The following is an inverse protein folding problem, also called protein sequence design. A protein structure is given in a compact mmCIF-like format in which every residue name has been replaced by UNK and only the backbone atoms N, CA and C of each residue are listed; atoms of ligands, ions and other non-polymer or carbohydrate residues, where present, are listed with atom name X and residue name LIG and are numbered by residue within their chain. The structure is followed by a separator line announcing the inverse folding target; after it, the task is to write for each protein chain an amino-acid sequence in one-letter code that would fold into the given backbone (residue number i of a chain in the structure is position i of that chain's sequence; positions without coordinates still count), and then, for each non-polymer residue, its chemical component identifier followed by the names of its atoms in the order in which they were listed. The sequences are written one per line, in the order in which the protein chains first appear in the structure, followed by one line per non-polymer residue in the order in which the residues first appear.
data_IF_611619607760
#
_entry.id   IF_611619607760
#
_cell.length_a   1.000
_cell.length_b   1.000
_cell.length_c   1.000
_cell.angle_alpha   90.00
_cell.angle_beta   90.00
_cell.angle_gamma   90.00
#
_symmetry.space_group_name_H-M   'P 1'
#
loop_
_entity.id
_entity.type
_entity.pdbx_description
1 polymer ?
#
# COMPACT_ATOMS: atom_id res chain seq x y z
N UNK A 1 13.17 -2.48 0.97
CA UNK A 1 12.60 -3.28 0.06
C UNK A 1 13.59 -4.27 0.06
N UNK A 2 12.79 -5.41 -0.05
CA UNK A 2 12.98 -6.80 0.05
C UNK A 2 13.56 -7.23 -0.81
N UNK A 3 15.14 -8.21 -1.19
CA UNK A 3 16.00 -8.28 -2.37
C UNK A 3 15.08 -9.16 -3.41
N UNK A 4 14.95 -8.53 -4.35
CA UNK A 4 13.93 -8.63 -5.43
C UNK A 4 15.27 -8.81 -6.57
N UNK A 5 15.24 -10.31 -7.23
CA UNK A 5 15.59 -10.04 -8.28
C UNK A 5 15.38 -9.50 -9.53
N UNK A 6 16.79 -8.53 -9.72
CA UNK A 6 15.58 -7.30 -11.36
C UNK A 6 15.05 -8.29 -12.23
N UNK A 7 15.54 -9.38 -12.70
CA UNK A 7 14.59 -10.15 -13.72
C UNK A 7 13.54 -9.96 -12.97
N UNK A 8 13.00 -10.69 -11.82
CA UNK A 8 11.45 -10.49 -11.26
C UNK A 8 10.38 -9.25 -10.82
N UNK A 9 11.29 -8.34 -10.90
CA UNK A 9 10.80 -6.51 -10.58
C UNK A 9 10.26 -6.14 -12.40
N UNK A 10 9.24 -7.13 -12.52
CA UNK A 10 8.42 -6.81 -14.13
C UNK A 10 7.63 -6.08 -13.67
N UNK A 11 7.10 -4.82 -14.42
CA UNK A 11 6.40 -3.70 -14.67
C UNK A 11 5.87 -3.84 -15.46
N UNK A 12 4.17 -4.33 -15.40
CA UNK A 12 3.13 -3.87 -16.85
C UNK A 12 3.05 -2.59 -17.17
N UNK A 13 2.61 -1.37 -15.85
CA UNK A 13 2.36 -0.37 -15.96
C UNK A 13 2.82 0.71 -15.12
N UNK A 14 3.32 1.39 -15.18
CA UNK A 14 3.41 2.71 -14.03
C UNK A 14 2.82 4.47 -14.67
N UNK A 15 2.66 4.76 -13.62
CA UNK A 15 1.89 5.94 -14.35
C UNK A 15 1.31 6.84 -12.94
N UNK A 16 1.25 8.57 -13.06
CA UNK A 16 0.83 9.13 -11.84
C UNK A 16 -0.78 9.20 -12.22
N UNK A 17 -1.70 9.28 -11.38
CA UNK A 17 -3.02 9.27 -11.29
C UNK A 17 -2.91 10.95 -11.73
N UNK A 18 -4.42 11.05 -12.42
CA UNK A 18 -4.92 12.48 -12.64
C UNK A 18 -4.82 13.04 -11.00
N UNK A 19 -4.47 14.33 -10.88
CA UNK A 19 -4.90 14.94 -9.55
C UNK A 19 -6.34 15.10 -9.82
N UNK A 20 -7.32 14.91 -8.40
CA UNK A 20 -8.17 15.81 -8.06
C UNK A 20 -8.26 17.03 -8.14
N UNK A 21 -9.91 17.54 -8.56
CA UNK A 21 -9.47 19.10 -8.62
C UNK A 21 -9.40 20.03 -7.33
N UNK A 22 -9.85 19.20 -5.95
CA UNK A 22 -9.76 19.63 -4.46
C UNK A 22 -8.29 19.77 -4.04
N UNK A 23 -7.21 18.89 -4.79
CA UNK A 23 -6.15 19.10 -4.55
C UNK A 23 -5.49 20.25 -4.95
N UNK A 24 -4.47 21.11 -3.74
CA UNK A 24 -3.26 22.11 -4.91
C UNK A 24 -2.60 20.84 -5.45
N UNK A 25 -2.20 22.14 -6.76
CA UNK A 25 -1.02 21.99 -7.50
C UNK A 25 0.83 21.62 -6.92
N UNK A 26 0.33 21.92 -5.68
CA UNK A 26 2.02 21.27 -4.83
C UNK A 26 1.63 20.37 -4.33
N UNK A 27 0.53 19.17 -4.21
CA UNK A 27 0.62 17.90 -3.50
C UNK A 27 1.04 17.06 -4.71
N UNK A 28 1.73 16.23 -4.22
CA UNK A 28 2.29 14.72 -4.92
C UNK A 28 1.03 13.74 -5.64
N UNK A 29 1.13 13.78 -6.36
CA UNK A 29 -0.03 12.87 -7.25
C UNK A 29 0.66 11.25 -6.92
N UNK A 30 -0.20 10.28 -6.65
CA UNK A 30 -0.68 9.12 -6.18
C UNK A 30 0.31 8.54 -7.78
N UNK A 31 0.77 7.44 -7.68
CA UNK A 31 1.54 6.43 -8.50
C UNK A 31 0.96 5.01 -8.35
N UNK A 32 0.16 4.54 -9.86
CA UNK A 32 0.00 3.49 -9.97
C UNK A 32 1.00 2.62 -10.63
N UNK A 33 1.07 1.70 -9.87
CA UNK A 33 2.56 0.67 -10.16
C UNK A 33 1.29 -0.67 -10.73
N UNK A 34 1.61 -1.77 -11.65
CA UNK A 34 0.81 -2.95 -12.14
C UNK A 34 2.19 -3.98 -11.80
N UNK A 35 2.46 -4.21 -11.03
CA UNK A 35 3.84 -5.60 -11.11
C UNK A 35 2.62 -6.74 -11.85
N UNK A 36 3.62 -7.51 -12.30
CA UNK A 36 3.45 -8.52 -13.46
C UNK A 36 3.28 -9.68 -12.56
N UNK A 37 4.39 -9.88 -11.74
CA UNK A 37 4.11 -11.01 -10.78
C UNK A 37 3.17 -11.05 -9.27
N UNK A 38 2.32 -11.45 -9.09
CA UNK A 38 1.36 -10.87 -7.19
C UNK A 38 2.47 -11.30 -6.64
N UNK A 39 3.20 -12.43 -6.17
CA UNK A 39 4.12 -12.62 -5.22
C UNK A 39 4.89 -11.30 -5.01
N UNK A 40 5.89 -10.91 -6.02
CA UNK A 40 6.32 -9.82 -5.76
C UNK A 40 5.54 -8.65 -5.16
N UNK A 41 4.51 -8.28 -5.62
CA UNK A 41 3.58 -7.19 -4.73
C UNK A 41 3.13 -7.33 -3.74
N UNK A 42 2.86 -9.15 -3.09
CA UNK A 42 2.64 -8.87 -2.01
C UNK A 42 3.88 -8.61 -1.26
N UNK A 43 4.73 -9.21 -1.54
CA UNK A 43 6.37 -9.31 -0.30
C UNK A 43 6.89 -7.51 -0.39
N UNK A 44 6.32 -6.80 -1.82
CA UNK A 44 6.75 -5.19 -1.36
C UNK A 44 5.53 -4.69 -0.72
N UNK A 45 4.64 -5.04 -0.50
CA UNK A 45 3.14 -4.47 0.52
C UNK A 45 3.58 -5.02 2.25
N UNK A 46 4.02 -6.27 2.37
CA UNK A 46 4.31 -7.18 3.75
C UNK A 46 6.07 -6.59 3.82
N UNK A 47 6.91 -6.32 3.51
CA UNK A 47 8.32 -5.18 3.66
C UNK A 47 7.50 -3.74 4.25
N UNK A 48 6.43 -3.15 3.09
CA UNK A 48 6.29 -2.11 3.73
C UNK A 48 5.36 -2.27 5.41
N UNK A 49 4.48 -3.06 5.15
CA UNK A 49 3.61 -3.22 6.70
C UNK A 49 4.53 -3.53 7.74
N UNK A 50 5.43 -4.26 7.62
CA UNK A 50 6.64 -4.55 8.55
C UNK A 50 7.58 -3.34 8.97
N UNK A 51 7.67 -2.31 8.02
CA UNK A 51 8.87 -1.13 8.43
C UNK A 51 10.31 -1.93 7.98
N UNK A 52 10.55 -3.43 7.81
CA UNK A 52 11.76 -4.14 7.36
C UNK A 52 12.19 -4.08 6.14
N UNK A 53 13.31 -3.53 6.23
CA UNK A 53 13.96 -3.24 4.89
C UNK A 53 13.79 -2.28 4.17
N UNK A 54 12.89 -1.40 4.69
CA UNK A 54 13.07 -0.13 4.25
C UNK A 54 13.50 1.01 3.77
N UNK A 55 14.07 1.94 2.84
CA UNK A 55 15.88 2.49 3.35
C UNK A 55 14.89 4.11 3.76
N UNK A 56 15.80 4.35 4.54
CA UNK A 56 15.47 5.86 5.63
C UNK A 56 14.50 6.90 4.73
N UNK A 57 15.18 7.32 3.60
CA UNK A 57 14.37 8.04 2.92
C UNK A 57 13.03 7.88 1.99
N UNK A 58 13.03 6.22 2.11
CA UNK A 58 11.49 6.03 1.44
C UNK A 58 10.30 5.76 2.80
N UNK A 59 10.83 5.85 3.81
CA UNK A 59 9.91 5.42 5.53
C UNK A 59 8.67 6.04 5.16
N UNK A 60 8.80 7.30 4.78
CA UNK A 60 7.44 8.14 4.89
C UNK A 60 6.47 8.38 3.36
N UNK A 61 6.50 6.70 2.70
CA UNK A 61 6.07 6.78 1.38
C UNK A 61 5.08 5.75 1.81
N UNK A 62 3.59 5.75 1.43
CA UNK A 62 2.84 5.29 1.90
C UNK A 62 2.58 4.04 0.43
N UNK A 63 2.67 3.11 0.45
CA UNK A 63 1.92 1.99 -0.41
C UNK A 63 0.94 1.35 0.56
N UNK A 64 -0.01 0.88 -0.71
CA UNK A 64 -1.38 0.45 -0.68
C UNK A 64 -1.83 -0.25 -2.06
N UNK A 65 -2.94 -1.47 -1.42
CA UNK A 65 -3.33 -2.20 -2.48
C UNK A 65 -4.08 -1.37 -3.58
N UNK A 66 -4.13 -1.03 -4.83
CA UNK A 66 -5.40 -0.92 -5.60
C UNK A 66 -6.76 -1.42 -5.48
N UNK A 67 -7.42 -0.73 -5.44
CA UNK A 67 -9.08 -1.66 -4.59
C UNK A 67 -10.42 -0.88 -5.33
N UNK A 68 -10.94 -1.34 -5.69
CA UNK A 68 -12.53 -0.85 -6.26
C UNK A 68 -13.11 0.18 -4.99
N UNK A 69 -13.94 1.31 -5.36
CA UNK A 69 -13.95 1.84 -4.88
C UNK A 69 -15.14 1.17 -3.81
N UNK A 70 -16.03 0.27 -4.18
CA UNK A 70 -16.83 -1.08 -3.66
C UNK A 70 -15.85 -1.20 -2.37
N UNK A 71 -14.84 -1.65 -2.59
CA UNK A 71 -13.98 -3.00 -2.24
C UNK A 71 -13.81 -1.92 -0.55
N UNK A 72 -12.90 -0.95 -1.09
CA UNK A 72 -12.69 0.25 0.16
C UNK A 72 -13.76 1.02 0.86
N UNK A 73 -15.03 1.00 0.29
CA UNK A 73 -16.81 1.64 1.08
C UNK A 73 -16.56 0.23 2.09
N UNK A 74 -16.67 -0.83 1.92
CA UNK A 74 -16.57 -2.05 2.67
C UNK A 74 -15.96 -2.02 3.77
N UNK A 75 -14.30 -2.28 3.44
CA UNK A 75 -13.23 -2.28 4.32
C UNK A 75 -13.36 -0.63 5.58
N UNK A 76 -14.07 0.09 5.13
CA UNK A 76 -14.43 1.32 6.23
C UNK A 76 -15.58 1.00 6.99
N UNK A 77 -16.42 -0.05 6.27
CA UNK A 77 -17.86 -0.01 7.31
C UNK A 77 -17.12 -1.33 8.45
N UNK A 78 -15.99 -1.74 7.93
CA UNK A 78 -15.55 -3.12 9.07
C UNK A 78 -14.43 -2.70 9.96
N UNK A 79 -14.44 -1.46 9.85
CA UNK A 79 -13.45 -0.36 10.42
C UNK A 79 -13.75 -0.57 12.01
N UNK A 80 -14.66 -0.33 12.67
CA UNK A 80 -15.22 -0.28 13.84
C UNK A 80 -15.03 -1.90 14.21
N UNK A 81 -14.85 -2.62 13.73
CA UNK A 81 -14.95 -4.20 14.02
C UNK A 81 -13.62 -4.51 14.33
N UNK A 82 -13.02 -4.07 13.18
CA UNK A 82 -11.45 -4.24 13.33
C UNK A 82 -10.74 -3.85 14.33
N UNK A 83 -11.04 -2.84 14.83
CA UNK A 83 -10.66 -1.95 16.02
C UNK A 83 -11.11 -2.44 17.50
N UNK A 84 -12.15 -2.89 17.35
CA UNK A 84 -12.60 -3.62 18.75
C UNK A 84 -11.56 -4.58 18.83
N UNK A 85 -11.87 -5.42 18.15
CA UNK A 85 -10.95 -7.07 17.93
C UNK A 85 -9.34 -7.10 18.13
N UNK A 86 -8.77 -5.75 17.38
CA UNK A 86 -6.97 -5.09 17.49
C UNK A 86 -7.16 -4.83 19.49
N UNK A 87 -7.66 -4.33 19.73
CA UNK A 87 -8.26 -3.78 21.43
C UNK A 87 -8.29 -5.17 22.00
N UNK A 88 -8.89 -5.94 21.69
CA UNK A 88 -9.04 -7.42 22.49
C UNK A 88 -7.85 -7.90 23.07
N UNK A 89 -7.28 -8.36 21.16
CA UNK A 89 -5.53 -8.98 20.97
C UNK A 89 -4.84 -8.48 21.81
N UNK A 90 -4.59 -6.94 22.09
CA UNK A 90 -3.41 -6.41 22.71
C UNK A 90 -4.26 -6.35 24.70
N UNK A 91 -4.89 -6.62 24.82
CA UNK A 91 -5.53 -6.90 26.35
C UNK A 91 -5.07 -8.36 26.69
N UNK A 92 -4.87 -9.43 25.97
CA UNK A 92 -5.07 -10.32 26.32
C UNK A 92 -3.79 -10.82 26.19
N UNK A 93 -2.64 -10.50 25.90
CA UNK A 93 -0.92 -10.70 25.50
C UNK A 93 -0.28 -9.94 26.78
#
# INVERSE_FOLDING_TARGET
MPDIPVDMLILDRIHRVARPAHLSPSTPRDVIMRVYYFYIKELILKSHRTKRDVAEKFKDILIFTDLSAETLRRRRNYQPITETLSTISHNAG
#
